data_IF_575738153140
#
_entry.id   IF_575738153140
#
_cell.length_a   1.000
_cell.length_b   1.000
_cell.length_c   1.000
_cell.angle_alpha   90.00
_cell.angle_beta   90.00
_cell.angle_gamma   90.00
#
_symmetry.space_group_name_H-M   'P 1'
#
loop_
_entity.id
_entity.type
_entity.pdbx_description
1 polymer ?
#
# COMPACT_ATOMS: atom_id res chain seq x y z
N UNK A 1 14.21 9.64 5.27
CA UNK A 1 12.69 9.07 3.84
C UNK A 1 13.25 7.65 4.61
N UNK A 2 11.95 6.50 4.41
CA UNK A 2 12.05 5.20 4.06
C UNK A 2 10.92 4.94 2.88
N UNK A 3 11.63 3.99 1.98
CA UNK A 3 11.11 3.51 0.90
C UNK A 3 10.82 2.11 1.12
N UNK A 4 9.87 1.32 0.17
CA UNK A 4 9.30 -0.01 0.84
C UNK A 4 9.98 -1.24 -0.49
N UNK A 5 9.99 -1.78 -0.67
CA UNK A 5 10.71 -2.75 -1.50
C UNK A 5 9.13 -3.14 -1.92
N UNK A 6 9.46 -3.35 -3.01
CA UNK A 6 8.57 -4.16 -3.70
C UNK A 6 8.27 -5.59 -3.98
N UNK A 7 6.54 -5.95 -3.90
CA UNK A 7 6.42 -7.36 -3.52
C UNK A 7 5.59 -8.20 -4.98
N UNK A 8 6.75 -9.25 -5.05
CA UNK A 8 5.84 -10.14 -6.27
C UNK A 8 5.46 -11.41 -6.10
N UNK A 9 4.13 -12.28 -6.12
CA UNK A 9 3.43 -13.07 -5.95
C UNK A 9 4.41 -14.13 -7.32
N UNK A 10 4.54 -15.26 -6.84
CA UNK A 10 5.54 -16.50 -7.90
C UNK A 10 4.37 -17.44 -8.10
N UNK A 11 4.64 -18.64 -8.62
CA UNK A 11 4.03 -19.44 -8.87
C UNK A 11 2.45 -19.44 -9.13
N UNK A 12 2.12 -17.97 -10.00
CA UNK A 12 0.43 -18.15 -9.89
C UNK A 12 -0.27 -19.32 -10.88
N UNK A 13 0.60 -19.27 -12.14
CA UNK A 13 0.49 -20.64 -13.14
C UNK A 13 0.74 -21.92 -13.15
N UNK A 14 1.76 -21.96 -12.27
CA UNK A 14 2.50 -23.30 -12.15
C UNK A 14 3.50 -23.24 -11.09
N UNK A 15 3.24 -24.66 -10.16
CA UNK A 15 3.95 -24.86 -9.30
C UNK A 15 3.21 -24.09 -8.02
N UNK A 16 3.97 -24.09 -6.91
CA UNK A 16 3.48 -23.12 -5.50
C UNK A 16 3.42 -22.37 -5.38
N UNK A 17 2.43 -21.36 -4.92
CA UNK A 17 2.47 -19.83 -4.72
C UNK A 17 2.99 -19.61 -3.80
N UNK A 18 3.90 -18.55 -4.07
CA UNK A 18 5.28 -17.57 -3.05
C UNK A 18 5.07 -16.31 -3.04
N UNK A 19 5.20 -15.47 -1.75
CA UNK A 19 5.57 -14.36 -1.92
C UNK A 19 6.76 -14.10 -1.92
N UNK A 20 7.16 -13.27 -2.51
CA UNK A 20 9.05 -12.77 -2.83
C UNK A 20 9.23 -11.32 -2.68
N UNK A 21 10.01 -10.55 -1.61
CA UNK A 21 10.68 -9.19 -1.73
C UNK A 21 11.27 -8.75 -3.23
N UNK A 22 11.37 -7.67 -3.37
CA UNK A 22 12.31 -7.47 -4.48
C UNK A 22 12.81 -5.99 -5.24
N UNK A 23 13.48 -5.78 -5.22
CA UNK A 23 13.99 -4.20 -5.67
C UNK A 23 14.81 -3.53 -4.54
N UNK A 24 14.91 -2.37 -4.78
CA UNK A 24 15.92 -1.49 -3.62
C UNK A 24 14.71 -1.14 -2.77
N UNK A 25 15.32 -0.80 -1.66
CA UNK A 25 14.72 0.19 -0.76
C UNK A 25 15.69 0.78 0.17
N UNK A 26 15.53 1.93 0.19
CA UNK A 26 15.94 3.46 0.70
C UNK A 26 15.50 3.54 2.33
N UNK A 27 16.53 4.03 3.08
CA UNK A 27 16.87 4.68 4.32
C UNK A 27 17.96 6.12 4.16
N UNK A 28 17.18 6.89 4.49
CA UNK A 28 17.98 8.42 4.17
C UNK A 28 17.61 8.98 5.71
N UNK A 29 18.70 9.40 6.07
CA UNK A 29 18.47 10.61 6.67
C UNK A 29 19.52 11.56 6.60
N UNK A 30 19.47 12.54 5.65
CA UNK A 30 20.03 14.02 5.24
C UNK A 30 21.08 14.55 6.87
N UNK A 31 20.09 14.31 7.73
CA UNK A 31 21.01 14.92 9.45
C UNK A 31 22.42 14.61 9.53
N UNK A 32 22.78 13.61 9.34
CA UNK A 32 23.51 12.50 9.80
C UNK A 32 24.47 12.01 8.42
N UNK A 33 24.17 12.51 7.62
CA UNK A 33 24.99 12.39 5.94
C UNK A 33 24.61 10.69 5.70
N UNK A 34 23.73 10.09 5.73
CA UNK A 34 23.84 8.66 5.85
C UNK A 34 22.54 8.19 4.90
N UNK A 35 23.08 7.36 3.73
CA UNK A 35 21.57 6.32 3.27
C UNK A 35 21.98 4.93 3.48
N UNK A 36 21.04 4.36 3.54
CA UNK A 36 21.27 2.57 3.81
C UNK A 36 20.68 2.02 2.19
N UNK A 37 21.09 1.60 0.84
CA UNK A 37 20.84 0.98 0.11
C UNK A 37 20.40 -0.16 0.23
N UNK A 38 19.66 -1.05 0.08
CA UNK A 38 19.22 -2.56 0.34
C UNK A 38 18.67 -2.73 -0.47
N UNK A 39 19.26 -3.79 -1.54
CA UNK A 39 18.65 -4.84 -2.38
C UNK A 39 17.87 -6.23 -1.81
N UNK A 40 16.59 -6.24 -2.31
CA UNK A 40 15.89 -7.33 -1.79
C UNK A 40 15.95 -8.68 -2.95
N UNK A 41 16.64 -9.32 -3.26
CA UNK A 41 17.00 -10.22 -4.04
C UNK A 41 16.30 -11.38 -4.13
N UNK A 42 15.39 -11.14 -5.48
CA UNK A 42 14.13 -12.09 -6.30
C UNK A 42 15.33 -13.51 -6.54
N UNK A 43 14.52 -14.87 -6.35
CA UNK A 43 15.21 -15.74 -6.63
C UNK A 43 15.52 -15.61 -8.71
N UNK A 44 16.52 -15.84 -8.99
CA UNK A 44 16.57 -16.24 -10.32
C UNK A 44 16.24 -17.64 -10.96
N UNK A 45 15.86 -17.95 -12.39
CA UNK A 45 15.81 -19.19 -12.73
C UNK A 45 17.05 -19.84 -12.75
N UNK A 46 18.54 -19.04 -12.73
CA UNK A 46 19.50 -19.62 -12.73
C UNK A 46 19.78 -20.27 -11.37
N UNK A 47 19.71 -19.99 -10.49
CA UNK A 47 19.46 -20.19 -8.72
C UNK A 47 19.60 -18.89 -7.96
N UNK A 48 19.84 -19.03 -6.95
CA UNK A 48 20.02 -18.25 -5.80
C UNK A 48 19.10 -18.93 -4.34
N UNK A 49 19.07 -18.02 -3.21
CA UNK A 49 18.49 -18.15 -2.63
C UNK A 49 17.17 -16.84 -1.84
N UNK A 50 16.35 -17.86 -1.71
CA UNK A 50 15.13 -17.15 -1.38
C UNK A 50 15.45 -15.93 -0.33
N UNK A 51 14.22 -14.92 -0.09
CA UNK A 51 14.32 -13.78 0.84
C UNK A 51 15.53 -13.37 1.70
N UNK A 52 16.76 -13.38 0.19
CA UNK A 52 18.02 -12.83 0.36
C UNK A 52 17.84 -11.48 0.19
N UNK A 53 18.92 -10.48 1.17
CA UNK A 53 19.21 -8.90 0.77
C UNK A 53 20.85 -9.35 0.62
N UNK A 54 20.95 -7.69 0.01
CA UNK A 54 22.14 -7.44 0.21
C UNK A 54 21.98 -5.65 0.03
N UNK A 55 23.57 -4.87 0.56
CA UNK A 55 22.86 -3.70 1.11
C UNK A 55 24.52 -2.99 1.44
N UNK A 56 23.93 -1.41 1.40
CA UNK A 56 25.60 -0.96 1.65
C UNK A 56 24.71 0.71 3.12
N UNK A 57 25.13 0.62 3.98
CA UNK A 57 25.15 2.09 4.42
C UNK A 57 26.34 3.09 4.06
N UNK A 58 26.17 4.17 3.65
CA UNK A 58 26.88 4.77 2.69
C UNK A 58 26.61 6.52 3.52
N UNK A 59 27.77 7.23 3.20
CA UNK A 59 27.63 8.58 3.20
C UNK A 59 27.01 8.95 2.10
N UNK A 60 25.99 10.08 1.94
CA UNK A 60 24.95 10.31 0.66
C UNK A 60 25.72 11.51 0.38
N UNK A 61 26.23 12.58 0.95
CA UNK A 61 27.00 13.40 -0.03
C UNK A 61 28.72 12.94 -0.66
N UNK A 62 29.41 12.04 0.20
CA UNK A 62 30.19 11.30 -0.84
C UNK A 62 30.35 9.82 -1.31
N UNK A 63 29.33 8.89 -1.28
CA UNK A 63 28.75 7.76 -1.81
C UNK A 63 29.95 6.76 -0.71
N UNK A 64 30.90 7.37 0.40
CA UNK A 64 31.42 6.60 1.04
C UNK A 64 30.88 5.00 1.85
N UNK A 65 31.00 4.43 1.15
CA UNK A 65 30.37 2.80 2.25
C UNK A 65 31.47 2.78 3.39
N UNK A 66 30.33 2.70 4.11
CA UNK A 66 30.63 2.45 5.54
C UNK A 66 30.60 1.31 6.29
N UNK A 67 29.08 0.09 6.13
CA UNK A 67 28.86 -1.04 5.92
C UNK A 67 28.08 -1.74 4.65
N UNK A 68 28.72 -3.22 5.05
CA UNK A 68 27.65 -4.03 4.25
C UNK A 68 26.95 -4.81 4.84
N UNK A 69 25.53 -5.11 3.93
CA UNK A 69 24.63 -5.52 4.56
C UNK A 69 24.14 -6.98 4.11
N UNK A 70 24.14 -8.03 4.56
CA UNK A 70 23.78 -9.16 3.91
C UNK A 70 22.90 -10.16 4.80
N UNK A 71 22.80 -11.28 4.36
CA UNK A 71 21.84 -12.76 5.06
C UNK A 71 20.30 -12.69 4.20
N UNK A 72 19.40 -13.36 5.31
CA UNK A 72 17.47 -12.99 4.81
C UNK A 72 17.37 -12.09 5.64
N UNK A 73 16.42 -11.30 4.98
CA UNK A 73 15.25 -10.85 5.77
C UNK A 73 14.65 -12.02 6.71
N UNK A 74 14.40 -12.96 6.34
CA UNK A 74 12.90 -13.60 7.66
C UNK A 74 14.42 -14.62 7.89
N UNK A 75 15.21 -14.36 8.35
CA UNK A 75 16.37 -15.95 8.94
C UNK A 75 17.64 -14.47 9.60
N UNK A 76 18.60 -14.96 9.49
CA UNK A 76 19.67 -14.33 9.78
C UNK A 76 20.53 -12.86 9.09
N UNK A 77 20.28 -12.05 9.45
CA UNK A 77 20.76 -10.58 8.58
C UNK A 77 22.27 -10.01 9.42
N UNK A 78 23.24 -9.69 8.65
CA UNK A 78 24.44 -9.70 9.06
C UNK A 78 24.88 -8.20 8.46
N UNK A 79 25.79 -7.33 9.20
CA UNK A 79 26.23 -6.44 9.46
C UNK A 79 27.60 -6.80 8.63
N UNK A 80 28.78 -5.64 8.34
CA UNK A 80 30.18 -6.14 8.27
C UNK A 80 30.37 -4.47 7.87
N UNK A 81 31.41 -3.71 9.51
CA UNK A 81 32.40 -2.90 8.66
C UNK A 81 33.50 -2.63 7.29
N UNK A 82 33.42 -2.11 6.63
CA UNK A 82 34.14 -1.61 5.67
C UNK A 82 35.76 -1.78 6.31
N UNK A 83 36.04 -1.04 6.61
CA UNK A 83 37.52 -0.12 7.25
C UNK A 83 37.92 -1.44 8.07
N UNK A 84 36.84 -2.04 8.89
CA UNK A 84 37.79 -3.36 10.06
C UNK A 84 37.80 -4.98 8.98
N UNK A 85 36.67 -4.82 8.22
CA UNK A 85 36.73 -5.96 7.93
C UNK A 85 35.62 -6.92 8.71
N UNK A 86 35.50 -6.78 9.87
CA UNK A 86 34.72 -6.98 11.07
C UNK A 86 32.84 -7.78 10.50
N UNK A 87 32.82 -8.51 10.82
CA UNK A 87 30.95 -8.96 10.23
C UNK A 87 30.42 -9.53 11.52
N UNK A 88 29.40 -9.33 11.88
CA UNK A 88 28.11 -9.66 12.96
C UNK A 88 27.19 -9.96 12.69
N UNK A 89 26.51 -10.36 13.82
CA UNK A 89 24.70 -11.05 13.35
C UNK A 89 24.39 -9.26 14.14
N UNK A 90 23.43 -8.85 12.75
CA UNK A 90 22.99 -7.72 12.61
C UNK A 90 21.31 -7.90 13.13
N UNK A 91 20.80 -8.66 13.00
CA UNK A 91 19.32 -9.09 12.96
C UNK A 91 18.99 -10.41 12.99
N UNK A 92 18.04 -11.33 13.78
CA UNK A 92 17.65 -12.52 13.58
C UNK A 92 15.93 -12.68 13.77
N UNK A 93 15.64 -13.10 12.70
CA UNK A 93 13.60 -13.45 12.64
C UNK A 93 13.19 -13.97 13.30
N UNK A 94 13.89 -15.25 13.50
CA UNK A 94 13.70 -16.41 14.24
C UNK A 94 13.71 -16.15 15.76
N UNK A 95 14.57 -15.62 16.17
CA UNK A 95 14.74 -15.28 17.96
C UNK A 95 14.24 -14.00 18.17
N UNK A 96 13.78 -13.05 17.39
CA UNK A 96 13.11 -11.81 17.58
C UNK A 96 11.77 -12.30 17.58
N UNK A 97 11.44 -11.48 18.79
CA UNK A 97 9.71 -11.51 19.45
C UNK A 97 8.90 -10.66 18.80
N UNK A 98 7.71 -10.30 17.72
CA UNK A 98 7.17 -9.66 17.73
C UNK A 98 6.18 -8.83 18.69
N UNK A 99 5.86 -7.55 18.73
CA UNK A 99 4.77 -6.92 19.84
C UNK A 99 3.64 -6.88 19.12
N UNK A 100 2.51 -7.34 19.23
CA UNK A 100 1.63 -7.15 18.49
C UNK A 100 0.60 -6.07 18.81
N UNK A 101 0.33 -5.23 18.47
CA UNK A 101 -0.78 -3.91 18.53
C UNK A 101 -1.99 -4.43 19.22
N UNK A 102 -2.51 -3.48 20.62
CA UNK A 102 -3.23 -3.60 20.90
C UNK A 102 -4.82 -2.61 20.12
N UNK A 103 -5.68 -3.10 20.65
CA UNK A 103 -7.24 -2.67 19.66
C UNK A 103 -8.04 -2.67 20.50
N UNK A 104 -9.43 -1.63 20.36
CA UNK A 104 -10.14 -1.51 21.07
C UNK A 104 -10.97 -3.03 21.39
N UNK A 105 -11.96 -3.33 21.79
CA UNK A 105 -13.34 -4.33 21.69
C UNK A 105 -14.43 -3.81 20.46
N UNK A 106 -14.70 -4.67 19.51
CA UNK A 106 -15.12 -4.54 18.34
C UNK A 106 -16.51 -3.65 18.50
N UNK A 107 -17.03 -3.77 19.77
CA UNK A 107 -18.41 -3.22 20.60
C UNK A 107 -18.21 -1.36 20.05
N UNK A 108 -16.94 -1.37 20.82
CA UNK A 108 -16.45 0.36 21.08
C UNK A 108 -16.15 0.91 19.52
N UNK A 109 -15.76 0.07 18.28
CA UNK A 109 -15.33 0.49 17.26
C UNK A 109 -16.31 1.05 16.63
N UNK A 110 -16.08 1.80 15.68
CA UNK A 110 -17.08 2.80 14.70
C UNK A 110 -17.44 1.37 13.50
N UNK A 111 -18.78 2.23 12.76
CA UNK A 111 -18.74 0.81 11.89
C UNK A 111 -18.02 0.70 10.65
N UNK A 112 -17.21 1.76 10.48
CA UNK A 112 -16.09 1.70 9.58
C UNK A 112 -14.40 1.24 10.22
N UNK A 113 -14.59 1.43 10.88
CA UNK A 113 -13.23 0.19 11.58
C UNK A 113 -12.88 -1.11 11.34
N UNK A 114 -11.51 -1.15 10.64
CA UNK A 114 -11.27 -2.09 9.88
C UNK A 114 -11.75 -3.47 10.10
N UNK A 115 -11.61 -3.88 11.71
CA UNK A 115 -12.04 -5.18 12.50
C UNK A 115 -13.72 -5.59 12.42
N UNK A 116 -13.86 -4.39 12.61
CA UNK A 116 -15.87 -3.98 12.74
C UNK A 116 -15.96 -4.11 11.37
N UNK A 117 -15.81 -3.65 10.50
CA UNK A 117 -16.24 -3.68 8.83
C UNK A 117 -16.32 -4.86 7.90
N UNK A 118 -15.16 -5.44 8.30
CA UNK A 118 -14.87 -6.99 7.49
C UNK A 118 -15.19 -8.11 8.81
N UNK A 119 -15.58 -7.61 9.84
CA UNK A 119 -15.81 -8.99 10.65
C UNK A 119 -16.36 -9.91 10.13
N UNK A 120 -17.53 -10.27 9.63
CA UNK A 120 -18.36 -11.23 9.25
C UNK A 120 -17.91 -11.77 8.23
N UNK A 121 -17.06 -10.95 6.84
CA UNK A 121 -15.96 -12.01 6.01
C UNK A 121 -14.81 -12.59 6.50
N UNK A 122 -14.08 -11.68 7.42
CA UNK A 122 -12.94 -12.69 8.04
C UNK A 122 -13.45 -13.40 9.11
N UNK A 123 -14.60 -13.80 9.34
CA UNK A 123 -15.29 -15.14 10.41
C UNK A 123 -15.41 -16.23 8.85
N UNK A 124 -16.24 -15.76 8.12
CA UNK A 124 -16.32 -16.86 7.00
C UNK A 124 -15.46 -17.11 6.21
N UNK A 125 -14.16 -16.60 6.00
CA UNK A 125 -12.85 -16.79 5.36
C UNK A 125 -12.41 -17.98 6.66
N UNK A 126 -12.19 -17.21 7.84
CA UNK A 126 -11.50 -18.21 9.15
C UNK A 126 -12.37 -19.53 8.90
N UNK A 127 -13.65 -20.05 9.25
CA UNK A 127 -14.51 -21.24 8.45
C UNK A 127 -14.45 -22.06 7.77
N UNK A 128 -13.67 -20.89 6.69
CA UNK A 128 -13.72 -21.55 4.86
C UNK A 128 -14.75 -21.68 4.26
N UNK A 129 -15.92 -20.95 4.88
CA UNK A 129 -17.11 -20.94 4.02
C UNK A 129 -16.77 -19.23 2.74
N UNK A 130 -16.54 -20.12 2.24
CA UNK A 130 -16.01 -19.22 0.94
C UNK A 130 -17.24 -18.65 0.29
N UNK A 131 -18.17 -19.32 0.17
CA UNK A 131 -19.30 -18.64 -0.49
C UNK A 131 -20.07 -17.46 0.60
N UNK A 132 -20.38 -17.82 1.43
CA UNK A 132 -20.44 -16.33 2.65
C UNK A 132 -19.41 -15.35 2.78
N UNK A 133 -18.31 -15.96 2.88
CA UNK A 133 -17.28 -15.12 2.74
C UNK A 133 -17.21 -13.94 1.32
N UNK A 134 -17.85 -14.69 0.36
CA UNK A 134 -18.01 -13.78 -1.07
C UNK A 134 -18.90 -12.80 -0.79
N UNK A 135 -20.35 -13.57 -0.51
CA UNK A 135 -21.72 -12.43 -0.08
C UNK A 135 -21.57 -11.05 1.06
N UNK A 136 -20.71 -11.95 2.15
CA UNK A 136 -20.60 -10.57 2.94
C UNK A 136 -19.84 -9.81 2.49
N UNK A 137 -18.40 -10.11 1.55
CA UNK A 137 -17.41 -9.35 1.15
C UNK A 137 -18.42 -8.04 0.04
N UNK A 138 -19.38 -8.89 -0.83
CA UNK A 138 -19.81 -8.22 -2.00
C UNK A 138 -21.12 -6.66 -1.09
N UNK A 139 -21.55 -7.08 0.16
CA UNK A 139 -22.45 -6.34 0.87
C UNK A 139 -21.41 -5.08 0.70
N UNK A 140 -20.23 -5.11 1.77
CA UNK A 140 -19.21 -4.21 1.60
C UNK A 140 -18.87 -3.14 0.54
N UNK A 141 -18.37 -3.96 -0.45
CA UNK A 141 -18.11 -3.47 -1.47
C UNK A 141 -19.30 -2.87 -2.47
N UNK A 142 -20.44 -3.29 -2.23
CA UNK A 142 -21.74 -2.51 -3.03
C UNK A 142 -21.78 -1.52 -2.68
N UNK A 143 -22.13 -1.29 -1.08
CA UNK A 143 -22.25 -0.07 -0.38
C UNK A 143 -21.27 0.76 -0.69
N UNK A 144 -20.18 0.90 -1.11
CA UNK A 144 -18.75 1.59 -1.18
C UNK A 144 -18.90 2.06 -2.76
N UNK A 145 -19.66 1.07 -3.58
CA UNK A 145 -20.23 1.25 -4.92
C UNK A 145 -21.28 2.61 -5.16
N UNK A 146 -22.61 1.75 -4.14
CA UNK A 146 -23.42 3.22 -4.25
C UNK A 146 -23.11 4.61 -3.55
N UNK A 147 -22.06 4.79 -2.47
CA UNK A 147 -22.00 5.72 -2.23
C UNK A 147 -20.99 6.55 -2.94
N UNK A 148 -20.34 5.64 -3.75
CA UNK A 148 -19.21 6.74 -4.98
C UNK A 148 -19.72 6.96 -5.88
N UNK A 149 -21.33 6.91 -6.52
CA UNK A 149 -22.52 7.33 -7.14
C UNK A 149 -23.25 8.03 -7.00
N UNK A 150 -23.46 8.04 -5.46
CA UNK A 150 -24.27 9.44 -4.79
C UNK A 150 -23.11 10.56 -4.88
N UNK A 151 -21.94 10.02 -4.59
CA UNK A 151 -20.85 11.17 -4.52
C UNK A 151 -20.90 11.72 -5.36
N UNK A 152 -20.65 11.23 -6.82
CA UNK A 152 -20.74 11.56 -8.65
C UNK A 152 -21.49 12.32 -8.45
N UNK A 153 -23.08 11.94 -8.26
CA UNK A 153 -24.17 12.45 -8.60
C UNK A 153 -24.39 14.05 -7.90
N UNK A 154 -24.16 13.32 -6.78
CA UNK A 154 -24.23 15.14 -5.91
C UNK A 154 -23.13 15.96 -6.26
N UNK A 155 -21.81 15.46 -6.92
CA UNK A 155 -21.05 16.57 -7.20
C UNK A 155 -20.10 16.53 -6.10
N UNK A 156 -20.09 15.76 -4.85
CA UNK A 156 -19.23 15.78 -3.82
C UNK A 156 -18.29 15.12 -4.02
N UNK A 157 -16.64 15.43 -3.38
CA UNK A 157 -15.63 15.23 -4.09
C UNK A 157 -15.54 14.54 -2.55
N UNK A 158 -14.84 13.26 -2.13
CA UNK A 158 -14.70 12.65 -1.05
C UNK A 158 -13.34 12.84 -0.66
N UNK A 159 -12.88 12.95 0.63
CA UNK A 159 -11.89 13.38 1.02
C UNK A 159 -11.22 12.58 2.15
N UNK A 160 -10.44 12.12 3.42
CA UNK A 160 -10.13 11.10 4.19
C UNK A 160 -10.93 12.15 5.45
N UNK A 161 -10.99 11.40 5.94
CA UNK A 161 -11.14 12.12 7.73
C UNK A 161 -10.13 12.33 8.58
N UNK A 162 -9.11 11.07 8.80
CA UNK A 162 -7.74 11.54 10.08
C UNK A 162 -6.68 12.25 8.61
N UNK A 163 -6.51 12.40 7.65
CA UNK A 163 -5.24 12.72 7.12
C UNK A 163 -6.26 14.15 5.74
N UNK A 164 -5.00 14.90 5.76
CA UNK A 164 -4.86 15.87 4.71
C UNK A 164 -3.90 16.23 3.34
N UNK A 165 -4.15 16.52 2.07
CA UNK A 165 -2.88 16.88 1.38
C UNK A 165 -1.46 17.38 2.44
N UNK A 166 -0.28 17.11 1.86
CA UNK A 166 0.76 17.71 2.17
C UNK A 166 0.58 18.93 1.45
N UNK A 167 1.41 20.41 2.46
CA UNK A 167 1.61 21.46 2.23
C UNK A 167 3.05 22.10 1.82
N UNK A 168 3.95 20.88 1.40
CA UNK A 168 5.12 21.09 1.00
C UNK A 168 5.72 22.54 0.25
N UNK A 169 6.94 22.58 -0.04
CA UNK A 169 7.47 23.60 -0.11
C UNK A 169 8.18 24.72 0.61
N UNK A 170 8.89 25.63 0.03
CA UNK A 170 10.10 26.70 0.65
C UNK A 170 9.56 27.55 1.44
N UNK A 171 9.98 27.45 2.64
CA UNK A 171 9.23 28.55 4.13
C UNK A 171 7.41 27.97 4.27
N UNK A 172 7.10 26.26 3.70
CA UNK A 172 6.05 25.98 4.33
C UNK A 172 6.51 25.36 5.71
N UNK A 173 5.27 24.85 6.68
CA UNK A 173 5.11 24.11 8.04
C UNK A 173 5.65 22.89 7.62
N UNK A 174 5.70 22.35 6.52
CA UNK A 174 5.65 20.71 5.77
C UNK A 174 7.03 20.73 4.54
N UNK A 175 7.72 21.86 4.50
CA UNK A 175 9.03 21.94 4.18
C UNK A 175 10.03 20.46 4.49
N UNK A 176 10.69 19.51 3.27
CA UNK A 176 10.89 18.71 3.89
C UNK A 176 10.48 17.36 3.70
N UNK A 177 8.87 17.47 3.85
CA UNK A 177 7.51 16.15 4.04
C UNK A 177 7.19 16.33 2.19
N UNK A 178 7.59 16.37 1.33
CA UNK A 178 7.25 16.30 0.26
C UNK A 178 7.03 15.28 -0.49
N UNK A 179 7.60 14.19 -0.01
CA UNK A 179 7.77 12.74 -0.71
C UNK A 179 6.19 12.41 0.23
N UNK A 180 5.71 12.48 0.88
CA UNK A 180 4.25 12.70 1.34
C UNK A 180 3.15 12.77 0.95
N UNK A 181 2.35 12.00 0.65
CA UNK A 181 1.00 12.82 -0.33
C UNK A 181 0.19 13.52 1.01
N UNK A 182 -0.01 12.63 2.36
CA UNK A 182 -0.92 13.02 3.28
C UNK A 182 -0.05 13.07 4.59
N UNK A 183 -0.69 13.52 5.49
CA UNK A 183 -0.16 13.87 6.79
C UNK A 183 -1.43 13.77 7.84
N UNK A 184 -1.48 13.35 8.75
CA UNK A 184 -2.29 13.77 10.32
C UNK A 184 -2.90 15.06 10.00
N UNK A 185 -4.25 14.95 10.03
CA UNK A 185 -4.66 16.42 10.10
C UNK A 185 -5.30 16.38 11.69
N UNK A 186 -4.44 17.01 11.71
CA UNK A 186 -4.29 17.58 13.58
C UNK A 186 -2.68 18.13 13.42
N UNK A 187 -3.07 19.20 14.78
CA UNK A 187 -1.54 19.72 15.03
C UNK A 187 -1.38 18.87 16.52
N UNK A 188 0.10 18.57 16.22
CA UNK A 188 0.47 17.69 17.67
C UNK A 188 2.10 18.70 18.33
N UNK A 189 1.90 19.79 18.46
CA UNK A 189 2.61 20.33 19.29
C UNK A 189 2.81 20.90 20.59
N UNK A 190 2.49 19.60 21.56
CA UNK A 190 2.80 19.64 22.57
C UNK A 190 4.44 19.71 23.48
N UNK A 191 4.52 20.55 24.54
CA UNK A 191 5.95 20.68 24.92
C UNK A 191 6.05 19.36 25.44
N UNK A 192 5.41 18.31 25.83
CA UNK A 192 5.82 17.46 26.53
C UNK A 192 5.32 16.26 25.94
N UNK A 193 5.39 14.94 26.16
CA UNK A 193 5.36 13.49 25.70
C UNK A 193 4.09 13.52 25.63
N UNK A 194 3.23 13.57 27.33
CA UNK A 194 1.97 13.77 28.43
C UNK A 194 0.92 14.57 26.94
N UNK A 195 1.24 15.83 27.34
CA UNK A 195 0.63 17.01 25.76
C UNK A 195 0.38 16.35 24.58
N UNK A 196 1.26 15.96 23.94
CA UNK A 196 1.47 15.33 22.31
C UNK A 196 0.33 13.72 22.79
N UNK A 197 0.42 12.80 23.47
CA UNK A 197 -0.10 12.13 23.89
C UNK A 197 -1.60 12.17 23.98
N UNK A 198 -2.37 13.08 24.68
CA UNK A 198 -3.22 13.74 25.06
C UNK A 198 -3.62 14.31 23.58
N UNK A 199 -3.44 15.20 23.03
CA UNK A 199 -2.95 15.37 21.60
C UNK A 199 -3.68 14.43 20.03
N UNK A 200 -2.69 13.14 20.44
CA UNK A 200 -2.97 12.42 19.61
C UNK A 200 -4.04 11.55 19.89
N UNK A 201 -4.63 11.31 21.37
CA UNK A 201 -6.10 10.19 21.62
C UNK A 201 -7.29 11.13 21.56
N UNK A 202 -7.19 12.63 21.64
CA UNK A 202 -7.82 13.41 21.30
C UNK A 202 -8.63 13.45 19.84
N UNK A 203 -7.48 13.20 18.71
CA UNK A 203 -7.46 12.67 17.11
C UNK A 203 -8.67 12.07 16.59
N UNK A 204 -8.58 10.58 17.43
CA UNK A 204 -9.74 9.27 17.02
C UNK A 204 -9.46 8.66 19.03
N UNK A 205 -10.39 7.87 18.70
CA UNK A 205 -10.33 6.80 19.85
C UNK A 205 -9.50 5.73 19.63
N UNK A 206 -8.87 5.64 20.59
CA UNK A 206 -7.60 4.93 20.59
C UNK A 206 -7.41 3.47 21.73
N UNK A 207 -7.83 4.05 22.65
CA UNK A 207 -7.59 3.54 24.04
C UNK A 207 -9.42 2.53 24.26
N UNK A 208 -9.20 1.58 24.85
CA UNK A 208 -10.72 0.89 25.52
C UNK A 208 -11.60 1.70 26.46
N UNK A 209 -12.72 2.04 26.13
CA UNK A 209 -13.51 2.99 26.83
C UNK A 209 -13.39 4.22 26.43
N UNK A 210 -12.94 4.67 25.47
CA UNK A 210 -12.47 5.63 24.94
C UNK A 210 -13.89 6.35 24.36
N UNK A 211 -14.15 7.74 24.57
CA UNK A 211 -15.50 8.27 23.36
C UNK A 211 -14.79 9.10 22.47
N UNK A 212 -15.27 9.04 21.07
CA UNK A 212 -15.00 10.53 20.49
C UNK A 212 -15.23 11.75 20.92
N UNK A 213 -14.06 12.33 20.86
CA UNK A 213 -13.90 14.13 21.44
C UNK A 213 -15.54 14.51 20.91
N UNK A 214 -16.11 15.84 20.88
CA UNK A 214 -16.74 16.57 20.27
C UNK A 214 -15.93 17.86 19.83
N UNK A 215 -15.04 17.81 20.28
CA UNK A 215 -13.95 19.28 20.41
C UNK A 215 -13.17 19.06 19.62
N UNK A 216 -12.61 17.99 19.09
CA UNK A 216 -11.44 17.51 18.13
C UNK A 216 -12.72 16.76 17.09
N UNK A 217 -14.20 17.29 17.00
CA UNK A 217 -14.52 16.72 15.43
C UNK A 217 -13.85 17.33 13.94
N UNK A 218 -12.87 16.57 13.91
CA UNK A 218 -12.73 15.96 12.18
C UNK A 218 -14.02 16.87 11.23
N UNK A 219 -13.97 18.37 10.71
CA UNK A 219 -14.73 18.59 10.12
C UNK A 219 -15.64 17.59 9.50
N UNK A 220 -16.73 17.27 9.82
CA UNK A 220 -17.39 16.30 8.29
C UNK A 220 -17.62 17.47 6.98
N UNK A 221 -17.42 16.05 6.15
CA UNK A 221 -17.65 16.87 4.31
C UNK A 221 -18.30 17.93 4.27
N UNK A 222 -18.22 19.44 4.34
CA UNK A 222 -19.01 20.10 3.93
C UNK A 222 -18.97 20.76 2.90
N UNK A 223 -20.11 19.84 1.64
CA UNK A 223 -20.15 20.24 0.41
C UNK A 223 -19.84 21.48 0.10
N UNK A 224 -18.80 21.92 -0.85
CA UNK A 224 -18.29 23.29 -0.73
C UNK A 224 -19.93 23.90 -1.75
N UNK A 225 -19.83 25.36 -0.35
CA UNK A 225 -20.71 25.78 -0.88
C UNK A 225 -20.29 26.87 -1.92
N UNK A 226 -21.22 25.92 -3.40
CA UNK A 226 -21.62 27.04 -4.48
C UNK A 226 -22.27 27.84 -4.21
N UNK A 227 -21.52 29.47 -3.97
CA UNK A 227 -21.94 30.94 -3.60
C UNK A 227 -22.52 31.19 -5.00
N UNK A 228 -24.17 30.89 -4.84
CA UNK A 228 -25.02 31.45 -5.55
C UNK A 228 -24.41 32.61 -7.00
N UNK A 229 -23.85 32.50 -7.90
CA UNK A 229 -23.22 33.84 -8.48
C UNK A 229 -24.10 34.75 -8.90
N UNK A 230 -23.85 36.05 -8.77
CA UNK A 230 -24.93 37.06 -8.64
C UNK A 230 -25.43 37.07 -10.18
N UNK A 231 -26.98 37.00 -10.50
CA UNK A 231 -27.69 37.41 -11.16
C UNK A 231 -27.02 38.66 -11.97
N UNK A 232 -26.54 39.15 -12.62
CA UNK A 232 -25.75 41.01 -13.44
C UNK A 232 -27.04 40.43 -14.20
N UNK A 233 -27.87 41.65 -14.26
CA UNK A 233 -29.12 42.09 -15.62
C UNK A 233 -29.00 41.94 -16.78
N UNK A 234 -29.38 41.62 -17.88
CA UNK A 234 -29.49 41.78 -19.00
C UNK A 234 -29.32 43.64 -19.50
N UNK A 235 -28.65 43.58 -20.48
CA UNK A 235 -28.85 44.72 -20.88
C UNK A 235 -29.24 44.77 -22.81
N UNK A 236 -30.35 45.61 -22.95
CA UNK A 236 -30.58 44.85 -24.27
C UNK A 236 -30.01 45.67 -25.73
N UNK A 237 -29.72 44.77 -26.73
CA UNK A 237 -29.33 45.02 -28.32
C UNK A 237 -29.92 46.64 -29.23
N UNK A 238 -29.58 46.94 -29.56
CA UNK A 238 -30.39 48.11 -30.79
C UNK A 238 -30.82 47.40 -31.95
N UNK A 239 -31.55 47.56 -32.81
CA UNK A 239 -32.22 47.24 -34.07
C UNK A 239 -31.33 47.35 -35.26
N UNK A 240 -31.83 46.45 -36.05
CA UNK A 240 -31.00 46.78 -37.15
C UNK A 240 -31.31 47.24 -38.37
N UNK A 241 -30.99 46.97 -39.68
CA UNK A 241 -31.01 46.87 -41.18
C UNK A 241 -29.80 46.77 -42.45
N UNK A 242 -30.60 46.07 -43.22
CA UNK A 242 -30.55 44.89 -43.92
C UNK A 242 -29.62 44.15 -44.93
N UNK A 243 -29.77 42.72 -45.18
CA UNK A 243 -28.88 42.33 -45.96
C UNK A 243 -29.17 42.31 -47.28
N UNK A 244 -28.62 41.85 -48.23
CA UNK A 244 -28.87 40.58 -48.75
C UNK A 244 -27.19 39.56 -49.16
N UNK A 245 -26.92 38.44 -49.82
CA UNK A 245 -27.97 37.29 -49.41
C UNK A 245 -27.03 35.97 -49.87
N UNK A 246 -27.20 34.54 -49.33
CA UNK A 246 -27.15 33.19 -50.18
C UNK A 246 -27.67 31.84 -49.12
N UNK A 247 -28.30 31.70 -49.26
CA UNK A 247 -28.33 29.87 -49.35
C UNK A 247 -27.93 28.66 -49.77
N UNK A 248 -28.30 27.50 -49.89
CA UNK A 248 -28.62 26.79 -48.64
C UNK A 248 -27.91 25.67 -47.55
N UNK A 249 -28.82 25.52 -46.85
CA UNK A 249 -29.34 24.04 -46.49
C UNK A 249 -28.88 22.59 -46.22
N UNK A 250 -28.49 21.89 -45.88
CA UNK A 250 -29.44 21.14 -44.32
C UNK A 250 -28.16 20.69 -43.31
N UNK A 251 -29.21 20.17 -42.22
CA UNK A 251 -28.69 19.42 -41.09
C UNK A 251 -29.82 17.83 -41.11
N UNK A 252 -29.89 16.65 -40.88
CA UNK A 252 -29.64 16.75 -39.41
C UNK A 252 -28.68 14.93 -39.18
N UNK A 253 -29.12 14.70 -37.51
CA UNK A 253 -29.43 13.57 -36.83
C UNK A 253 -28.30 12.21 -36.73
N UNK A 254 -28.25 12.77 -34.82
CA UNK A 254 -28.50 10.93 -34.61
C UNK A 254 -27.91 9.63 -35.32
N UNK A 255 -27.36 8.84 -35.40
CA UNK A 255 -27.45 8.01 -34.28
C UNK A 255 -26.29 6.71 -33.39
N UNK A 256 -26.58 6.25 -32.26
CA UNK A 256 -25.54 5.23 -32.12
C UNK A 256 -24.50 4.66 -31.53
N UNK A 257 -24.12 3.69 -31.05
CA UNK A 257 -22.77 3.11 -30.68
C UNK A 257 -23.05 1.79 -31.64
N UNK A 258 -21.70 1.41 -31.64
CA UNK A 258 -21.21 0.57 -32.15
C UNK A 258 -19.80 -0.03 -31.03
N UNK A 259 -19.88 -1.72 -31.23
CA UNK A 259 -19.10 -2.12 -30.44
C UNK A 259 -18.09 -3.16 -31.34
N UNK A 260 -16.70 -2.78 -31.56
CA UNK A 260 -15.92 -4.20 -32.55
C UNK A 260 -14.62 -4.08 -31.60
N UNK A 261 -14.66 -5.55 -30.82
CA UNK A 261 -13.18 -5.22 -30.82
C UNK A 261 -12.31 -5.91 -32.42
N UNK A 262 -10.68 -5.60 -32.47
CA UNK A 262 -9.66 -6.21 -33.25
C UNK A 262 -8.84 -5.41 -32.78
N UNK A 263 -7.54 -6.41 -31.96
CA UNK A 263 -6.31 -6.51 -31.93
C UNK A 263 -5.89 -5.77 -32.77
N UNK A 264 -4.69 -5.19 -33.23
CA UNK A 264 -3.09 -5.28 -33.55
C UNK A 264 -2.13 -4.20 -33.27
N UNK A 265 -1.28 -4.44 -33.30
CA UNK A 265 0.00 -3.37 -33.95
C UNK A 265 0.50 -2.07 -33.89
N UNK A 266 1.66 -1.74 -33.09
CA UNK A 266 2.26 -0.61 -33.03
C UNK A 266 2.96 -0.12 -34.42
N UNK A 267 3.11 1.03 -34.62
CA UNK A 267 4.58 1.35 -35.59
C UNK A 267 5.22 2.08 -35.29
N UNK A 268 6.66 1.67 -35.10
CA UNK A 268 8.07 2.04 -34.91
C UNK A 268 8.14 3.06 -35.61
N UNK A 269 8.71 4.55 -35.82
CA UNK A 269 9.01 5.46 -36.54
C UNK A 269 10.18 6.26 -35.58
N UNK A 270 11.90 5.99 -36.07
CA UNK A 270 12.47 7.30 -36.14
C UNK A 270 13.66 6.76 -37.14
N UNK A 271 14.44 7.65 -37.92
CA UNK A 271 14.78 8.82 -37.26
C UNK A 271 15.09 9.99 -37.68
N UNK A 272 15.58 11.29 -37.14
CA UNK A 272 16.24 12.41 -37.82
C UNK A 272 17.47 12.67 -36.75
N UNK A 273 18.72 13.05 -37.03
CA UNK A 273 19.38 13.49 -36.30
C UNK A 273 20.48 15.11 -36.50
N UNK A 274 20.81 15.77 -35.32
CA UNK A 274 21.84 16.42 -35.48
C UNK A 274 22.44 16.81 -33.88
N UNK A 275 23.89 16.80 -34.09
CA UNK A 275 24.83 16.88 -33.10
C UNK A 275 25.15 18.32 -32.38
N UNK A 276 25.54 18.48 -31.26
CA UNK A 276 26.42 17.10 -30.86
C UNK A 276 27.45 18.00 -29.47
N UNK A 277 27.47 17.01 -28.20
CA UNK A 277 28.49 17.86 -27.18
C UNK A 277 29.05 17.23 -26.23
N UNK A 278 30.59 16.78 -26.18
CA UNK A 278 31.58 16.06 -25.18
C UNK A 278 31.85 16.48 -23.90
N UNK A 279 31.78 15.90 -22.62
CA UNK A 279 32.48 14.75 -22.27
C UNK A 279 31.94 14.84 -21.36
N UNK A 280 32.59 13.60 -20.25
CA UNK A 280 33.01 12.29 -20.14
C UNK A 280 32.53 10.86 -19.56
N UNK A 281 32.98 9.88 -19.77
CA UNK A 281 32.17 8.15 -19.04
C UNK A 281 33.14 8.34 -17.61
N UNK A 282 32.03 7.37 -16.57
CA UNK A 282 32.67 7.15 -15.65
C UNK A 282 32.07 5.30 -15.64
N UNK A 283 32.89 4.61 -15.33
CA UNK A 283 33.13 3.43 -15.26
C UNK A 283 32.27 3.07 -14.29
N UNK A 284 31.56 1.70 -15.28
CA UNK A 284 30.53 0.83 -14.50
C UNK A 284 31.78 -0.30 -13.39
N UNK A 285 31.23 -0.46 -11.87
CA UNK A 285 31.74 -1.58 -11.29
C UNK A 285 30.97 -2.77 -11.25
N UNK A 286 31.29 -4.07 -11.16
CA UNK A 286 30.99 -4.96 -12.00
C UNK A 286 30.34 -5.80 -10.60
N UNK A 287 29.10 -6.42 -10.85
CA UNK A 287 28.06 -7.40 -10.32
C UNK A 287 28.88 -8.55 -9.58
N UNK A 288 30.15 -9.09 -9.94
CA UNK A 288 31.01 -10.04 -9.98
C UNK A 288 31.59 -9.88 -8.46
N UNK A 289 31.73 -8.80 -7.65
CA UNK A 289 32.40 -8.48 -6.45
C UNK A 289 31.36 -8.94 -5.09
N UNK A 290 29.68 -8.74 -5.63
CA UNK A 290 28.78 -9.33 -5.05
C UNK A 290 28.86 -10.62 -4.61
N UNK A 291 29.19 -11.41 -6.00
CA UNK A 291 28.75 -13.09 -5.88
C UNK A 291 30.14 -13.13 -5.38
N UNK A 292 30.93 -12.92 -5.40
CA UNK A 292 32.68 -12.82 -4.64
C UNK A 292 32.15 -13.33 -3.15
N UNK A 293 32.01 -12.16 -2.34
CA UNK A 293 30.99 -12.27 -1.36
C UNK A 293 30.04 -13.38 -0.43
N UNK A 294 29.28 -13.69 -1.59
CA UNK A 294 28.15 -14.86 -1.00
C UNK A 294 29.05 -16.11 -0.91
N UNK A 295 30.09 -16.76 -2.29
CA UNK A 295 30.61 -17.81 -1.75
C UNK A 295 31.89 -17.90 -0.83
N UNK A 296 32.25 -17.03 -0.20
CA UNK A 296 32.63 -17.20 1.02
C UNK A 296 32.79 -17.00 2.52
N UNK A 297 31.04 -17.32 2.71
CA UNK A 297 30.35 -17.22 4.04
C UNK A 297 29.25 -18.17 3.32
N UNK A 298 29.73 -19.68 3.90
CA UNK A 298 28.83 -20.56 4.24
C UNK A 298 28.75 -22.09 3.71
N UNK A 299 28.62 -22.97 4.81
CA UNK A 299 28.39 -24.53 4.19
C UNK A 299 26.73 -24.09 3.92
N UNK A 300 26.26 -24.87 3.46
CA UNK A 300 25.00 -25.06 2.46
C UNK A 300 23.94 -24.92 3.84
N UNK A 301 23.80 -23.96 4.25
CA UNK A 301 22.31 -24.48 5.21
C UNK A 301 21.13 -25.36 4.99
N UNK A 302 21.06 -26.17 5.79
CA UNK A 302 19.45 -27.13 5.82
C UNK A 302 18.43 -26.43 5.96
N UNK A 303 17.45 -26.94 5.38
CA UNK A 303 16.13 -26.33 4.85
C UNK A 303 15.67 -25.16 6.14
N UNK A 304 15.64 -24.23 6.36
CA UNK A 304 15.37 -23.16 7.01
C UNK A 304 14.01 -23.07 6.93
N UNK A 305 12.85 -23.03 8.44
CA UNK A 305 11.73 -23.12 8.47
C UNK A 305 10.81 -21.78 6.97
N UNK A 306 10.52 -22.40 6.57
CA UNK A 306 9.72 -22.05 4.99
C UNK A 306 8.50 -21.99 5.85
N UNK A 307 8.09 -20.60 5.68
CA UNK A 307 6.36 -20.09 5.98
C UNK A 307 5.44 -20.67 4.83
N UNK A 308 4.75 -22.25 4.94
CA UNK A 308 4.27 -22.72 4.26
C UNK A 308 2.77 -22.69 5.00
N UNK A 309 1.96 -21.74 4.54
CA UNK A 309 0.49 -21.63 4.70
C UNK A 309 -0.29 -22.93 4.56
N UNK A 310 0.04 -23.43 3.68
CA UNK A 310 -0.79 -24.93 3.48
C UNK A 310 -0.59 -26.22 4.73
N UNK A 311 1.12 -25.96 5.17
CA UNK A 311 1.39 -26.69 6.67
C UNK A 311 0.50 -26.59 7.82
N UNK A 312 1.19 -24.58 8.13
CA UNK A 312 0.84 -24.16 9.44
C UNK A 312 -0.74 -24.49 9.78
N UNK A 313 -1.47 -24.42 8.47
CA UNK A 313 -2.84 -24.44 9.18
C UNK A 313 -3.44 -26.13 9.18
N UNK A 314 -2.37 -27.21 8.94
CA UNK A 314 -3.00 -28.29 9.64
C UNK A 314 -2.29 -28.62 11.23
N UNK A 315 -1.51 -27.95 11.66
CA UNK A 315 -1.08 -27.94 12.69
C UNK A 315 -1.88 -27.33 13.81
N UNK A 316 -2.61 -26.85 14.10
CA UNK A 316 -3.82 -26.25 14.87
C UNK A 316 -5.35 -27.36 14.96
N UNK A 317 -5.07 -28.67 14.48
CA UNK A 317 -6.34 -29.04 14.06
C UNK A 317 -6.43 -29.95 15.49
N UNK A 318 -7.25 -30.24 16.31
CA UNK A 318 -7.23 -31.77 17.13
C UNK A 318 -8.24 -32.76 16.56
N UNK A 319 -7.52 -34.20 16.43
CA UNK A 319 -7.95 -35.24 15.57
C UNK A 319 -9.41 -35.50 16.29
N UNK A 320 -10.44 -35.44 15.81
CA UNK A 320 -11.68 -36.05 16.09
C UNK A 320 -11.92 -37.23 15.47
N UNK A 321 -11.73 -38.22 16.65
CA UNK A 321 -11.83 -39.55 16.78
C UNK A 321 -13.58 -39.82 16.37
N UNK A 322 -14.11 -40.20 15.42
CA UNK A 322 -15.69 -40.46 15.37
C UNK A 322 -15.47 -41.76 15.95
N UNK A 323 -16.13 -41.72 16.95
CA UNK A 323 -17.13 -43.06 17.87
C UNK A 323 -18.10 -43.60 17.01
N UNK A 324 -17.93 -44.69 16.42
CA UNK A 324 -19.46 -45.25 15.71
C UNK A 324 -20.56 -45.51 17.20
N UNK A 325 -21.64 -44.74 17.26
CA UNK A 325 -22.38 -45.16 17.92
C UNK A 325 -23.84 -45.40 17.04
N UNK A 326 -23.73 -46.70 16.90
CA UNK A 326 -25.59 -47.41 16.52
C UNK A 326 -26.23 -47.79 17.62
N UNK A 327 -26.47 -46.99 17.70
CA UNK A 327 -28.31 -47.45 18.06
C UNK A 327 -29.76 -46.32 17.62
N UNK A 328 -30.51 -46.77 17.15
CA UNK A 328 -31.60 -46.23 16.80
C UNK A 328 -32.79 -44.71 18.19
N UNK A 329 -33.05 -43.95 18.04
CA UNK A 329 -34.13 -44.18 18.58
C UNK A 329 -34.90 -42.37 17.86
N UNK A 330 -35.97 -42.53 16.52
CA UNK A 330 -36.94 -41.96 16.31
C UNK A 330 -38.23 -41.50 17.10
N UNK A 331 -38.34 -40.23 17.05
CA UNK A 331 -39.32 -39.73 18.15
C UNK A 331 -40.46 -38.74 16.94
N UNK A 332 -41.43 -39.21 16.86
CA UNK A 332 -42.09 -38.38 15.99
C UNK A 332 -42.54 -37.25 16.68
N UNK A 333 -42.92 -36.22 16.19
CA UNK A 333 -43.54 -35.19 16.77
C UNK A 333 -44.55 -34.79 16.02
N UNK A 334 -46.05 -35.31 16.58
CA UNK A 334 -47.52 -34.88 16.02
C UNK A 334 -47.88 -34.17 16.50
N UNK A 335 -48.71 -33.25 15.56
CA UNK A 335 -48.91 -31.73 15.95
C UNK A 335 -50.49 -32.06 16.94
N UNK A 336 -50.45 -30.97 18.22
CA UNK A 336 -51.68 -30.67 18.50
C UNK A 336 -51.30 -29.49 19.57
#
# INVERSE_FOLDING_TARGET
MLTQPNMYARGILFGKMKYELGDHSFVRCPELDLVADIEFKTKGWVGGTYNAIGGFIKRESTDEVLYELSGLWSDEMFIKDVKTGHKEMFFNAKTSKPSSPSVRPIEEQDVRESQKLWQATAQAVRERNHELATDEKTKVEDMQREEREIRNRDGVEWRPRLFRPVKGGPGGPEEGEEDLEWIINANIDGETPEKQAEQVLAIYPILPGQKASSENQIPPNKPAQTQPKATEAATPPPVAEPTPAAAPVAAPQNDLIDLSHSETAAPTTQPAAAAAATAPQATRHDSQDITGMLSNTGKPAADGPLIDFVSDLKKNVPELKRADTSEDDFQDAQEK
#
